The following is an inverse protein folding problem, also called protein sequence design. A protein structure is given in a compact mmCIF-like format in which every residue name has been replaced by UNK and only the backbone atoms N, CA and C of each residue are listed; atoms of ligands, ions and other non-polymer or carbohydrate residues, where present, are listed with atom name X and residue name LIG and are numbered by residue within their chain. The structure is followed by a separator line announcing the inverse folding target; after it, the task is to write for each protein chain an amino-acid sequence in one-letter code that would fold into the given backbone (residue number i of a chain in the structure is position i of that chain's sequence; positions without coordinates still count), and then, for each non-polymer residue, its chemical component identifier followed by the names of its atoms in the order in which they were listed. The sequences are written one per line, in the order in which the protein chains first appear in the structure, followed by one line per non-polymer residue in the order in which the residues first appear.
data_IF_492039070697
#
_entry.id   IF_492039070697
#
_cell.length_a   1.000
_cell.length_b   1.000
_cell.length_c   1.000
_cell.angle_alpha   90.00
_cell.angle_beta   90.00
_cell.angle_gamma   90.00
#
_symmetry.space_group_name_H-M   'P 1'
#
loop_
_entity.id
_entity.type
_entity.pdbx_description
1 polymer ?
#
# COMPACT_ATOMS: atom_id res chain seq x y z
N UNK A 1 32.43 -21.10 5.79
CA UNK A 1 31.16 -21.74 5.45
C UNK A 1 30.03 -21.47 6.41
N UNK A 2 29.95 -20.30 6.84
CA UNK A 2 28.34 -20.29 7.92
C UNK A 2 27.44 -19.83 6.41
N UNK A 3 26.58 -20.89 6.98
CA UNK A 3 25.15 -20.82 6.47
C UNK A 3 24.61 -20.39 8.12
N UNK A 4 24.20 -18.92 7.99
CA UNK A 4 22.83 -18.30 8.65
C UNK A 4 21.73 -19.18 8.55
N UNK A 5 21.28 -19.93 9.19
CA UNK A 5 20.25 -20.68 8.61
C UNK A 5 19.01 -20.52 9.88
N UNK A 6 18.84 -18.96 10.19
CA UNK A 6 17.93 -18.22 10.76
C UNK A 6 16.63 -17.90 9.77
N UNK A 7 15.54 -18.45 10.30
CA UNK A 7 14.14 -18.28 9.33
C UNK A 7 14.02 -16.74 9.64
N UNK A 8 14.20 -16.17 7.90
CA UNK A 8 13.72 -14.57 8.22
C UNK A 8 12.53 -14.26 8.67
N UNK A 9 12.30 -13.87 9.56
CA UNK A 9 11.08 -13.01 10.11
C UNK A 9 10.90 -11.68 8.96
N UNK A 10 9.55 -11.85 8.56
CA UNK A 10 9.38 -10.96 7.62
C UNK A 10 8.69 -9.78 8.81
N UNK A 11 8.95 -8.52 8.10
CA UNK A 11 8.72 -7.08 8.42
C UNK A 11 7.15 -6.71 7.65
N UNK A 12 5.99 -7.26 8.07
CA UNK A 12 4.94 -6.21 7.88
C UNK A 12 4.77 -4.78 7.95
N UNK A 13 4.50 -3.96 7.41
CA UNK A 13 3.61 -2.74 7.51
C UNK A 13 2.68 -2.60 7.34
N UNK A 14 1.75 -2.48 7.88
CA UNK A 14 0.04 -1.73 7.86
C UNK A 14 0.35 -0.49 8.30
N UNK A 15 -0.40 -0.05 6.82
CA UNK A 15 -0.82 1.67 6.48
C UNK A 15 -2.17 1.56 6.13
N UNK A 16 -2.60 3.05 5.75
CA UNK A 16 -3.66 3.81 5.70
C UNK A 16 -3.05 5.12 4.44
N UNK A 17 -3.71 4.79 3.61
CA UNK A 17 -3.17 5.50 2.29
C UNK A 17 -3.19 7.06 2.03
N UNK A 18 -4.11 7.92 3.11
CA UNK A 18 -4.45 9.06 2.92
C UNK A 18 -3.91 9.17 4.92
N UNK A 19 -3.14 8.29 5.16
CA UNK A 19 -2.91 8.89 7.23
C UNK A 19 -1.61 9.22 6.76
N UNK A 20 -1.55 11.10 7.69
CA UNK A 20 -0.37 11.34 7.44
C UNK A 20 0.68 10.50 8.35
N UNK A 21 0.10 9.99 9.34
CA UNK A 21 0.99 8.75 10.34
C UNK A 21 2.06 8.07 9.26
N UNK A 22 0.87 7.22 8.28
CA UNK A 22 1.40 6.63 7.69
C UNK A 22 2.72 6.97 6.44
N UNK A 23 2.00 8.46 5.93
CA UNK A 23 3.03 9.28 5.18
C UNK A 23 4.35 9.09 6.19
N UNK A 24 4.20 9.64 7.18
CA UNK A 24 5.80 10.33 8.00
C UNK A 24 6.37 8.99 8.08
N UNK A 25 5.32 7.96 8.22
CA UNK A 25 6.86 6.61 8.44
C UNK A 25 7.67 6.00 7.30
N UNK A 26 6.78 6.20 5.97
CA UNK A 26 6.96 5.76 5.00
C UNK A 26 8.20 6.58 4.44
N UNK A 27 7.77 7.76 4.59
CA UNK A 27 8.81 8.91 3.65
C UNK A 27 9.74 9.12 4.58
N UNK A 28 9.61 9.01 6.07
CA UNK A 28 10.63 10.03 7.12
C UNK A 28 11.72 8.74 7.53
N UNK A 29 10.90 6.90 7.48
CA UNK A 29 11.63 6.15 8.24
C UNK A 29 12.19 5.12 7.12
N UNK A 30 11.26 4.59 6.70
CA UNK A 30 11.17 3.63 5.59
C UNK A 30 12.04 3.58 4.79
N UNK A 31 11.55 4.71 3.85
CA UNK A 31 12.17 4.97 2.36
C UNK A 31 13.34 5.10 2.56
N UNK A 32 14.06 6.25 3.73
CA UNK A 32 15.82 6.34 3.91
C UNK A 32 16.66 5.14 4.72
N UNK A 33 15.47 3.85 4.85
CA UNK A 33 16.53 3.01 5.33
C UNK A 33 16.89 1.86 4.34
N UNK A 34 16.19 2.41 3.03
CA UNK A 34 16.65 1.13 2.34
C UNK A 34 18.34 1.60 1.92
N UNK A 35 18.77 2.67 2.25
CA UNK A 35 20.27 2.85 1.91
C UNK A 35 21.46 2.57 3.05
N UNK A 36 20.76 1.96 4.02
CA UNK A 36 21.22 1.40 5.30
C UNK A 36 21.20 -0.07 5.95
N UNK A 37 20.07 -0.42 5.19
CA UNK A 37 19.88 -2.08 5.58
C UNK A 37 20.15 -2.58 4.84
N UNK A 38 21.05 -3.98 4.92
CA UNK A 38 21.35 -4.89 3.91
C UNK A 38 19.90 -5.55 2.47
N UNK A 39 20.06 -5.74 1.53
CA UNK A 39 19.15 -6.42 0.83
C UNK A 39 18.49 -7.44 1.27
N UNK A 40 18.78 -8.07 2.27
CA UNK A 40 18.25 -9.33 2.53
C UNK A 40 17.08 -9.10 3.76
N UNK A 41 17.53 -7.83 4.51
CA UNK A 41 16.85 -7.65 5.40
C UNK A 41 15.01 -6.86 4.27
N UNK A 42 15.72 -5.90 3.42
CA UNK A 42 14.63 -5.20 2.50
C UNK A 42 13.45 -6.29 2.02
N UNK A 43 14.39 -7.72 1.47
CA UNK A 43 13.61 -8.88 1.00
C UNK A 43 12.51 -9.13 1.91
N UNK A 44 12.85 -9.08 3.30
CA UNK A 44 11.29 -9.21 4.08
C UNK A 44 10.56 -8.05 4.02
N UNK A 45 10.45 -7.05 3.71
CA UNK A 45 9.74 -5.94 3.95
C UNK A 45 8.56 -6.32 2.84
N UNK A 46 7.50 -6.58 3.34
CA UNK A 46 6.07 -6.23 3.35
C UNK A 46 5.01 -5.02 3.75
N UNK A 47 4.33 -4.54 2.37
CA UNK A 47 3.30 -3.55 2.97
C UNK A 47 1.95 -3.52 2.45
N UNK A 48 1.04 -3.31 3.12
CA UNK A 48 -0.42 -3.55 3.42
C UNK A 48 -0.79 -2.29 3.35
N UNK A 49 -1.54 -1.89 2.58
CA UNK A 49 -2.34 -0.67 2.21
C UNK A 49 -3.97 -0.93 2.54
N UNK A 50 -4.22 -1.00 3.64
CA UNK A 50 -5.89 -0.71 4.21
C UNK A 50 -6.04 0.01 5.42
N UNK A 51 -5.15 0.20 5.89
CA UNK A 51 -5.13 1.52 7.66
C UNK A 51 -6.08 0.03 8.55
N UNK A 52 -6.85 1.17 9.06
CA UNK A 52 -8.30 0.66 9.56
C UNK A 52 -9.73 1.03 8.96
N UNK A 53 -9.39 0.60 7.85
CA UNK A 53 -10.70 0.33 6.97
C UNK A 53 -11.62 -0.79 7.11
N UNK A 54 -12.90 -0.74 6.71
CA UNK A 54 -13.71 -1.77 7.37
C UNK A 54 -14.35 -2.84 5.65
N UNK A 55 -14.16 -3.63 5.71
CA UNK A 55 -14.63 -4.52 4.17
C UNK A 55 -16.04 -5.31 4.47
N UNK A 56 -16.86 -5.14 3.53
CA UNK A 56 -18.20 -5.50 3.43
C UNK A 56 -18.52 -6.54 2.12
N UNK A 57 -19.73 -7.38 2.10
CA UNK A 57 -20.30 -7.63 0.85
C UNK A 57 -21.52 -7.17 0.78
N UNK A 58 -21.62 -6.34 -0.57
CA UNK A 58 -22.80 -5.76 -1.04
C UNK A 58 -22.99 -6.42 -2.36
N UNK A 59 -24.35 -6.60 -3.10
CA UNK A 59 -24.49 -7.15 -3.62
C UNK A 59 -23.68 -8.20 -4.26
N UNK A 60 -23.10 -9.51 -3.59
CA UNK A 60 -21.94 -9.91 -3.85
C UNK A 60 -20.50 -9.31 -4.65
N UNK A 61 -20.33 -8.45 -4.58
CA UNK A 61 -19.24 -7.32 -4.27
C UNK A 61 -18.17 -7.14 -2.80
N UNK A 62 -17.24 -7.05 -3.16
CA UNK A 62 -16.66 -6.02 -2.24
C UNK A 62 -16.80 -4.92 -2.05
N UNK A 63 -16.84 -4.35 -0.92
CA UNK A 63 -17.41 -2.89 -0.44
C UNK A 63 -16.31 -2.24 0.63
N UNK A 64 -16.37 -1.08 0.75
CA UNK A 64 -15.05 -0.55 1.90
C UNK A 64 -15.67 0.77 2.58
N UNK A 65 -15.35 1.40 4.01
CA UNK A 65 -15.78 2.15 4.67
C UNK A 65 -14.12 2.37 5.29
N UNK A 66 -13.64 3.83 4.37
CA UNK A 66 -12.41 3.93 5.08
C UNK A 66 -12.54 5.35 5.63
N UNK A 67 -11.42 5.55 6.93
CA UNK A 67 -11.82 6.79 7.66
C UNK A 67 -11.11 7.97 7.52
N UNK A 68 -10.92 7.91 6.15
CA UNK A 68 -10.69 9.49 5.18
C UNK A 68 -11.86 8.97 4.19
N UNK A 69 -12.86 8.36 4.12
CA UNK A 69 -13.65 8.41 2.84
C UNK A 69 -13.27 7.46 1.49
N UNK A 70 -13.82 7.61 0.86
CA UNK A 70 -13.90 6.82 -0.78
C UNK A 70 -12.68 6.90 -1.42
N UNK A 71 -11.88 8.53 -0.80
CA UNK A 71 -10.30 8.80 -1.92
C UNK A 71 -9.60 7.75 -1.31
N UNK A 72 -9.23 7.53 0.18
CA UNK A 72 -8.85 6.32 0.88
C UNK A 72 -8.85 5.02 0.16
N UNK A 73 -9.91 4.54 0.18
CA UNK A 73 -10.03 3.43 -0.32
C UNK A 73 -9.49 3.33 -1.95
N UNK A 74 -10.16 4.48 -2.51
CA UNK A 74 -9.20 4.37 -3.97
C UNK A 74 -7.82 4.42 -3.84
N UNK A 75 -7.36 5.42 -2.90
CA UNK A 75 -5.69 5.25 -3.17
C UNK A 75 -5.35 3.69 -2.33
N UNK A 76 -6.33 3.68 -1.95
CA UNK A 76 -5.70 2.20 -0.91
C UNK A 76 -5.31 1.05 -2.41
N UNK A 77 -6.93 1.03 -2.59
CA UNK A 77 -7.27 0.19 -4.33
C UNK A 77 -5.49 0.20 -5.31
N UNK A 78 -4.93 1.78 -5.49
CA UNK A 78 -4.30 1.98 -6.27
C UNK A 78 -2.56 1.65 -5.49
N UNK A 79 -2.31 1.50 -4.24
CA UNK A 79 -1.59 0.71 -4.07
C UNK A 79 -1.18 -0.58 -4.46
N UNK A 80 -2.33 -1.30 -3.56
CA UNK A 80 -2.70 -2.78 -3.86
C UNK A 80 -2.56 -3.29 -5.46
N UNK A 81 -2.70 -2.23 -6.35
CA UNK A 81 -2.50 -2.64 -7.85
C UNK A 81 -1.35 -2.83 -8.32
N UNK A 82 -0.53 -1.39 -7.80
CA UNK A 82 0.70 -1.66 -8.28
C UNK A 82 1.66 -2.87 -7.34
N UNK A 83 1.38 -2.84 -6.53
CA UNK A 83 1.95 -4.18 -5.60
C UNK A 83 1.97 -5.55 -6.00
N UNK A 84 0.49 -5.37 -6.78
CA UNK A 84 0.40 -6.74 -7.40
C UNK A 84 1.50 -6.84 -8.91
N UNK A 85 1.45 -5.80 -9.42
CA UNK A 85 2.21 -6.02 -10.92
C UNK A 85 4.08 -5.37 -10.91
N UNK A 86 4.05 -5.34 -9.24
CA UNK A 86 5.40 -4.77 -8.81
C UNK A 86 6.36 -5.75 -8.02
N UNK A 87 6.70 -6.91 -7.78
CA UNK A 87 7.08 -7.94 -6.84
C UNK A 87 8.11 -6.89 -5.92
N UNK A 88 9.35 -6.55 -6.59
CA UNK A 88 10.71 -6.41 -5.75
C UNK A 88 10.08 -5.36 -4.57
N UNK A 89 10.72 -6.09 -3.53
CA UNK A 89 9.94 -5.02 -2.20
C UNK A 89 10.50 -3.42 -1.97
N UNK A 90 11.98 -3.38 -2.18
CA UNK A 90 12.25 -1.59 -2.42
C UNK A 90 12.05 -0.88 -3.78
N UNK A 91 11.19 -1.33 -4.92
CA UNK A 91 10.26 -0.83 -5.65
C UNK A 91 9.23 -0.54 -5.19
N UNK A 92 8.55 -1.67 -4.19
CA UNK A 92 7.28 -1.46 -3.59
C UNK A 92 7.09 0.13 -2.00
N UNK A 93 8.53 0.05 -1.66
CA UNK A 93 8.90 0.71 -1.03
C UNK A 93 8.93 2.61 -1.29
N UNK A 94 9.60 2.28 -2.25
CA UNK A 94 9.70 3.26 -3.41
C UNK A 94 8.44 3.94 -4.25
N UNK A 95 7.72 2.97 -4.20
CA UNK A 95 5.94 3.34 -5.11
C UNK A 95 5.71 4.11 -3.79
N UNK A 96 5.14 3.85 -3.15
CA UNK A 96 5.08 4.23 -1.74
C UNK A 96 4.88 5.33 -1.34
N UNK A 97 6.21 5.28 -1.37
CA UNK A 97 7.13 6.77 -0.64
C UNK A 97 6.69 7.86 -2.13
N UNK A 98 7.12 7.56 -3.52
CA UNK A 98 7.00 8.26 -4.30
C UNK A 98 5.37 8.98 -4.47
N UNK A 99 4.06 8.12 -4.21
CA UNK A 99 2.98 8.60 -3.88
C UNK A 99 2.88 9.43 -2.56
N UNK A 100 3.55 8.95 -1.46
CA UNK A 100 2.98 9.65 -0.33
C UNK A 100 3.78 11.27 -0.64
N UNK A 101 4.70 11.34 -1.43
CA UNK A 101 5.39 12.58 -1.51
C UNK A 101 4.71 13.77 -2.09
N UNK A 102 3.89 13.15 -3.44
CA UNK A 102 3.61 13.81 -4.07
C UNK A 102 1.73 13.90 -4.16
N UNK A 103 1.37 13.57 -2.97
CA UNK A 103 0.43 13.87 -2.46
C UNK A 103 0.01 14.88 -1.32
N UNK A 104 -0.84 15.97 -1.54
CA UNK A 104 -1.21 16.82 -0.89
C UNK A 104 -2.45 15.99 -0.05
N UNK A 105 -2.41 15.43 1.36
CA UNK A 105 -3.51 15.11 2.32
C UNK A 105 -4.35 16.14 2.39
N UNK A 106 -3.89 17.61 2.81
CA UNK A 106 -4.93 18.18 2.95
C UNK A 106 -5.74 19.12 1.97
N UNK A 107 -5.36 18.74 0.84
CA UNK A 107 -6.31 19.03 -0.65
C UNK A 107 -6.61 17.85 -1.76
N UNK A 108 -5.90 17.03 -1.34
CA UNK A 108 -6.12 15.50 -2.42
C UNK A 108 -8.24 15.17 -3.01
N UNK A 109 -7.90 15.37 -3.97
CA UNK A 109 -9.14 14.71 -4.88
C UNK A 109 -8.68 13.53 -6.05
N UNK A 110 -9.60 13.20 -6.48
CA UNK A 110 -9.42 11.98 -7.25
C UNK A 110 -8.57 12.28 -8.83
N UNK A 111 -8.66 13.51 -9.38
CA UNK A 111 -7.89 14.46 -10.18
C UNK A 111 -6.20 14.34 -10.01
N UNK A 112 -6.48 15.05 -8.33
CA UNK A 112 -4.81 14.58 -8.28
C UNK A 112 -4.30 13.18 -7.62
N UNK A 113 -4.86 11.88 -7.31
CA UNK A 113 -4.36 11.11 -6.95
C UNK A 113 -4.09 10.41 -7.96
N UNK A 114 -4.93 10.42 -9.22
CA UNK A 114 -5.13 9.80 -10.43
C UNK A 114 -3.75 10.19 -11.02
N UNK A 115 -3.20 11.33 -11.30
CA UNK A 115 -2.55 12.37 -11.50
C UNK A 115 -1.26 11.93 -11.21
N UNK A 116 -0.81 11.36 -9.93
CA UNK A 116 0.34 11.22 -8.82
C UNK A 116 0.22 9.74 -9.49
N UNK A 117 -0.48 8.77 -9.54
CA UNK A 117 -0.31 7.52 -9.42
C UNK A 117 -0.17 7.42 -10.66
N UNK A 118 -0.63 7.68 -12.11
CA UNK A 118 0.02 7.56 -13.42
C UNK A 118 1.85 8.41 -13.77
N UNK A 119 1.93 9.14 -12.98
CA UNK A 119 3.30 9.59 -12.95
C UNK A 119 4.16 8.95 -12.48
N UNK A 120 3.58 7.81 -11.05
CA UNK A 120 4.50 6.84 -10.72
C UNK A 120 4.36 5.62 -11.94
N UNK A 121 3.45 5.25 -12.22
CA UNK A 121 3.50 4.35 -13.40
C UNK A 121 4.41 4.47 -14.24
N UNK A 122 4.34 5.78 -14.76
CA UNK A 122 5.94 6.27 -15.76
C UNK A 122 7.03 6.21 -14.72
N UNK A 123 6.94 6.52 -13.95
CA UNK A 123 8.88 6.09 -13.25
C UNK A 123 9.16 5.13 -13.29
N UNK A 124 7.67 3.91 -12.63
CA UNK A 124 8.67 2.67 -12.89
C UNK A 124 8.02 1.82 -13.55
N UNK A 125 7.79 2.13 -14.77
CA UNK A 125 7.73 1.51 -16.22
C UNK A 125 6.71 0.65 -16.00
N UNK A 126 5.45 0.91 -14.86
CA UNK A 126 4.39 0.12 -14.96
C UNK A 126 3.21 0.82 -16.22
N UNK A 127 2.18 0.05 -16.68
CA UNK A 127 1.38 0.61 -17.63
C UNK A 127 0.06 0.70 -16.61
N UNK A 128 -0.29 2.13 -16.66
CA UNK A 128 -1.19 2.95 -15.92
C UNK A 128 -2.73 2.48 -16.21
N UNK A 129 -2.74 2.12 -17.71
CA UNK A 129 -4.21 1.45 -17.80
C UNK A 129 -4.55 0.68 -17.67
N UNK A 130 -3.45 -0.47 -17.00
CA UNK A 130 -3.47 -2.02 -16.47
C UNK A 130 -3.90 -1.82 -14.84
N UNK A 131 -3.23 -0.49 -14.44
CA UNK A 131 -3.49 -0.19 -12.40
C UNK A 131 -4.64 0.56 -12.76
N UNK A 132 -4.73 1.83 -13.54
CA UNK A 132 -6.42 2.11 -13.45
C UNK A 132 -7.63 1.03 -13.11
N UNK A 133 -7.38 0.62 -14.52
CA UNK A 133 -8.47 -0.69 -14.95
C UNK A 133 -8.25 -1.62 -13.47
N UNK A 134 -7.79 -2.23 -12.90
CA UNK A 134 -6.94 -2.98 -11.61
C UNK A 134 -8.41 -2.39 -10.50
N UNK A 135 -7.55 -0.74 -10.25
CA UNK A 135 -7.93 -0.04 -8.73
C UNK A 135 -9.33 0.11 -8.97
N UNK A 136 -10.12 0.67 -10.20
CA UNK A 136 -11.69 0.58 -10.48
C UNK A 136 -12.19 -0.44 -10.59
N UNK A 137 -11.40 -1.64 -10.34
CA UNK A 137 -12.42 -2.77 -11.15
C UNK A 137 -12.44 -3.62 -9.92
N UNK A 138 -12.84 -5.31 -10.15
CA UNK A 138 -12.94 -5.94 -9.72
C UNK A 138 -11.58 -6.35 -8.68
N UNK A 139 -10.61 -6.71 -9.57
CA UNK A 139 -8.96 -6.91 -9.23
C UNK A 139 -8.17 -6.22 -7.92
N UNK A 140 -9.13 -4.65 -7.66
CA UNK A 140 -8.52 -3.80 -6.74
C UNK A 140 -9.17 -3.81 -5.96
N UNK A 141 -10.58 -4.63 -5.48
CA UNK A 141 -11.33 -4.46 -4.58
C UNK A 141 -10.91 -6.01 -4.08
N UNK A 142 -10.93 -7.36 -5.05
CA UNK A 142 -10.60 -8.10 -4.54
C UNK A 142 -9.22 -8.25 -3.83
N UNK A 143 -7.93 -7.24 -4.51
CA UNK A 143 -6.58 -7.23 -3.56
C UNK A 143 -7.20 -6.65 -2.02
N UNK A 144 -7.70 -5.61 -2.27
CA UNK A 144 -7.87 -4.92 -0.65
C UNK A 144 -8.84 -5.02 0.35
N UNK A 145 -10.05 -6.57 -0.10
CA UNK A 145 -10.21 -6.92 0.85
C UNK A 145 -9.40 -8.43 1.00
N UNK A 146 -8.47 -8.51 0.49
CA UNK A 146 -7.79 -9.48 0.96
C UNK A 146 -6.65 -8.67 1.86
N UNK A 147 -6.41 -8.08 1.98
CA UNK A 147 -5.45 -6.98 2.83
C UNK A 147 -5.96 -6.68 4.26
N UNK A 148 -7.44 -6.28 3.86
CA UNK A 148 -8.72 -6.26 4.87
C UNK A 148 -8.44 -7.77 5.69
N UNK A 149 -8.50 -8.80 5.17
CA UNK A 149 -8.48 -10.11 6.06
C UNK A 149 -7.25 -9.97 6.55
N UNK A 150 -6.44 -9.94 6.28
CA UNK A 150 -4.82 -10.06 6.70
C UNK A 150 -4.80 -8.90 7.85
N UNK A 151 -5.02 -7.75 7.99
CA UNK A 151 -5.10 -7.09 8.96
C UNK A 151 -6.30 -7.10 10.25
N UNK A 152 -7.15 -7.84 9.69
CA UNK A 152 -8.50 -8.25 10.51
C UNK A 152 -8.36 -9.69 11.78
N UNK A 153 -6.36 -10.34 11.07
CA UNK A 153 -5.98 -11.49 11.66
C UNK A 153 -5.19 -11.17 12.75
N UNK A 154 -4.48 -9.86 12.85
CA UNK A 154 -3.50 -9.15 13.86
C UNK A 154 -4.06 -9.62 14.74
N UNK A 155 -3.32 -10.01 15.86
CA UNK A 155 -3.26 -10.03 17.19
C UNK A 155 -2.10 -9.84 17.81
N UNK A 156 -1.92 -8.68 19.01
CA UNK A 156 -3.31 -7.84 19.30
C UNK A 156 -3.84 -7.19 17.69
N UNK A 157 -5.50 -6.86 17.71
CA UNK A 157 -5.79 -6.15 16.78
C UNK A 157 -5.72 -4.66 16.56
N UNK A 158 -5.40 -4.10 15.21
CA UNK A 158 -4.59 -3.03 14.99
C UNK A 158 -6.09 -1.95 16.21
N UNK A 159 -5.52 -1.33 16.92
CA UNK A 159 -6.37 -0.47 18.25
C UNK A 159 -6.94 0.85 16.73
N UNK A 160 -8.66 1.04 17.12
CA UNK A 160 -9.30 1.44 16.29
C UNK A 160 -9.65 2.86 16.80
N UNK A 161 -9.63 3.06 18.15
CA UNK A 161 -9.57 4.49 18.58
C UNK A 161 -8.55 5.77 18.61
#
# INVERSE_FOLDING_TARGET
MFRWGGMAEEITVYYGALCPDSQRLIVNQIQPSIQRLPRYILDQVRLVPYGKSQTYIADGTYKFRCQHGSLECLASKYHASLFKYVYDPVWRISIANYIFQNLDLRRVNEVELRFVVESCCRLFQVDWNLIDASANGYEGSWLLAGYGNETAALNPPVNTD
#
